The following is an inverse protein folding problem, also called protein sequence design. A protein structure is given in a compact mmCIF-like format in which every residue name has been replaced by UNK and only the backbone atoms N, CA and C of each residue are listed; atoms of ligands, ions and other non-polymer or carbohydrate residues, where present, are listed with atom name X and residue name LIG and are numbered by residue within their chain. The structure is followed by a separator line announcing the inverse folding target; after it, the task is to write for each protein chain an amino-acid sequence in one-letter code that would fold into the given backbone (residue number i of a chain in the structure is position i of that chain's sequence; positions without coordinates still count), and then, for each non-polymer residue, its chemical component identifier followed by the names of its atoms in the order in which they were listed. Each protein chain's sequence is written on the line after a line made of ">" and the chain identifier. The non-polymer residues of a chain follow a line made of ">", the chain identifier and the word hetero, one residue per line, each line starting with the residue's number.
data_IF_584290753934
#
_entry.id   IF_584290753934
#
_cell.length_a   1.000
_cell.length_b   1.000
_cell.length_c   1.000
_cell.angle_alpha   90.00
_cell.angle_beta   90.00
_cell.angle_gamma   90.00
#
_symmetry.space_group_name_H-M   'P 1'
#
loop_
_entity.id
_entity.type
_entity.pdbx_description
1 polymer ?
#
# COMPACT_ATOMS: atom_id res chain seq x y z
N UNK A 1 67.50 -11.71 102.23
CA UNK A 1 67.74 -11.63 100.90
C UNK A 1 67.28 -12.47 100.15
N UNK A 2 66.63 -13.39 100.30
CA UNK A 2 66.37 -14.81 99.25
C UNK A 2 65.09 -14.46 98.59
N UNK A 3 63.77 -13.75 99.20
CA UNK A 3 62.76 -13.51 98.70
C UNK A 3 62.86 -12.70 98.13
N UNK A 4 63.38 -11.56 98.15
CA UNK A 4 63.40 -10.59 97.25
C UNK A 4 63.57 -10.61 95.86
N UNK A 5 64.65 -11.80 96.09
CA UNK A 5 65.32 -12.37 94.17
C UNK A 5 64.30 -13.23 93.22
N UNK A 6 63.34 -14.24 94.41
CA UNK A 6 62.73 -14.75 94.10
C UNK A 6 61.33 -13.45 93.31
N UNK A 7 61.02 -12.91 94.26
CA UNK A 7 59.81 -12.04 93.46
C UNK A 7 60.11 -11.03 92.69
N UNK A 8 61.49 -10.40 92.72
CA UNK A 8 62.47 -10.01 90.82
C UNK A 8 61.77 -11.03 89.80
N UNK A 9 62.34 -12.21 90.01
CA UNK A 9 62.08 -13.13 88.99
C UNK A 9 60.76 -13.59 88.46
N UNK A 10 60.47 -14.22 89.38
CA UNK A 10 58.48 -13.72 89.01
C UNK A 10 57.85 -12.49 88.13
N UNK A 11 58.56 -11.69 89.02
CA UNK A 11 58.10 -9.90 87.91
C UNK A 11 58.35 -10.28 86.46
N UNK A 12 59.86 -10.64 86.42
CA UNK A 12 60.50 -10.84 85.14
C UNK A 12 59.88 -12.05 84.09
N UNK A 13 59.39 -12.89 84.79
CA UNK A 13 58.85 -13.54 83.78
C UNK A 13 56.97 -13.32 83.61
N UNK A 14 56.65 -12.84 84.61
CA UNK A 14 55.04 -12.46 84.04
C UNK A 14 55.32 -11.31 83.21
N UNK A 15 56.65 -10.37 83.53
CA UNK A 15 56.39 -9.54 81.88
C UNK A 15 57.33 -10.30 80.61
N UNK A 16 57.65 -11.04 80.95
CA UNK A 16 58.28 -11.62 79.50
C UNK A 16 57.24 -12.60 79.42
N UNK A 17 55.86 -13.20 79.87
CA UNK A 17 55.21 -13.62 78.99
C UNK A 17 54.16 -13.04 78.65
N UNK A 18 54.03 -11.50 79.14
CA UNK A 18 53.46 -10.29 78.15
C UNK A 18 53.72 -9.67 77.45
N UNK A 19 55.05 -9.98 77.15
CA UNK A 19 56.14 -9.34 76.29
C UNK A 19 55.27 -10.55 75.16
N UNK A 20 55.34 -12.10 75.18
CA UNK A 20 55.27 -12.97 74.10
C UNK A 20 53.82 -12.95 73.81
N UNK A 21 52.79 -12.43 75.02
CA UNK A 21 51.37 -11.92 74.38
C UNK A 21 51.30 -10.94 73.04
N UNK A 22 51.75 -9.81 73.59
CA UNK A 22 51.80 -8.99 73.10
C UNK A 22 52.51 -9.26 71.06
N UNK A 23 53.50 -9.78 71.84
CA UNK A 23 53.93 -10.25 70.19
C UNK A 23 52.91 -11.03 69.26
N UNK A 24 52.69 -12.42 69.97
CA UNK A 24 51.89 -13.15 69.60
C UNK A 24 50.56 -12.82 68.76
N UNK A 25 49.84 -11.22 69.30
CA UNK A 25 48.84 -10.55 69.28
C UNK A 25 49.30 -10.08 68.01
N UNK A 26 50.38 -9.21 68.17
CA UNK A 26 50.85 -8.38 66.92
C UNK A 26 50.81 -9.11 65.68
N UNK A 27 51.74 -10.10 66.07
CA UNK A 27 51.50 -11.43 64.69
C UNK A 27 50.75 -11.71 64.17
N UNK A 28 49.36 -12.10 65.25
CA UNK A 28 48.22 -12.07 64.14
C UNK A 28 47.41 -11.33 63.70
N UNK A 29 47.64 -9.87 63.80
CA UNK A 29 47.15 -8.86 63.91
C UNK A 29 47.75 -8.48 62.33
N UNK A 30 48.96 -8.54 62.37
CA UNK A 30 50.17 -8.76 61.01
C UNK A 30 49.58 -9.68 60.02
N UNK A 31 49.24 -10.94 60.29
CA UNK A 31 48.90 -11.46 59.37
C UNK A 31 47.32 -11.57 58.61
N UNK A 32 46.74 -11.09 59.67
CA UNK A 32 45.57 -10.49 58.91
C UNK A 32 45.57 -9.19 57.97
N UNK A 33 45.93 -8.35 58.41
CA UNK A 33 46.49 -7.34 57.69
C UNK A 33 47.01 -7.79 56.37
N UNK A 34 48.08 -8.76 56.13
CA UNK A 34 48.49 -9.26 54.95
C UNK A 34 47.21 -9.75 54.16
N UNK A 35 46.75 -10.50 54.80
CA UNK A 35 45.79 -11.15 54.21
C UNK A 35 44.24 -10.44 53.69
N UNK A 36 44.42 -9.36 53.89
CA UNK A 36 43.70 -7.91 53.52
C UNK A 36 44.07 -7.81 51.94
N UNK A 37 45.13 -7.37 52.39
CA UNK A 37 45.72 -6.32 51.61
C UNK A 37 46.31 -7.61 50.22
N UNK A 38 46.56 -9.08 50.31
CA UNK A 38 46.71 -9.97 49.17
C UNK A 38 44.92 -9.68 48.62
N UNK A 39 44.51 -10.07 49.27
CA UNK A 39 42.87 -10.25 48.52
C UNK A 39 42.44 -8.87 47.84
N UNK A 40 43.14 -7.67 48.45
CA UNK A 40 42.66 -6.42 47.95
C UNK A 40 43.57 -6.19 46.73
N UNK A 41 44.64 -6.91 46.31
CA UNK A 41 45.65 -6.24 45.43
C UNK A 41 44.91 -7.43 44.21
N UNK A 42 44.45 -8.62 44.80
CA UNK A 42 44.09 -9.55 43.33
C UNK A 42 43.09 -8.69 42.74
N UNK A 43 41.95 -8.77 44.12
CA UNK A 43 40.83 -7.57 43.37
C UNK A 43 40.90 -6.50 42.13
N UNK A 44 42.35 -5.80 42.44
CA UNK A 44 42.84 -4.68 41.71
C UNK A 44 43.13 -5.21 40.62
N UNK A 45 43.64 -6.58 40.73
CA UNK A 45 44.20 -6.78 39.28
C UNK A 45 43.46 -7.46 38.58
N UNK A 46 42.24 -7.95 38.91
CA UNK A 46 41.23 -8.48 38.48
C UNK A 46 40.06 -7.34 38.01
N UNK A 47 40.26 -6.30 38.49
CA UNK A 47 39.13 -5.04 37.97
C UNK A 47 39.73 -4.79 36.88
N UNK A 48 41.42 -4.30 36.94
CA UNK A 48 42.23 -3.80 35.91
C UNK A 48 42.20 -4.63 34.71
N UNK A 49 42.04 -6.38 35.01
CA UNK A 49 41.76 -6.59 33.22
C UNK A 49 40.07 -6.46 32.85
N UNK A 50 39.20 -6.66 33.82
CA UNK A 50 38.25 -6.45 33.28
C UNK A 50 37.80 -5.17 32.47
N UNK A 51 38.40 -4.00 33.38
CA UNK A 51 38.55 -2.74 32.47
C UNK A 51 39.00 -2.46 31.05
N UNK A 52 40.27 -3.06 31.12
CA UNK A 52 40.85 -3.40 30.03
C UNK A 52 39.68 -4.54 28.68
N UNK A 53 39.06 -5.28 29.52
CA UNK A 53 38.55 -5.72 28.44
C UNK A 53 37.33 -4.99 27.90
N UNK A 54 36.38 -4.28 28.64
CA UNK A 54 35.48 -3.45 28.54
C UNK A 54 36.32 -2.18 27.50
N UNK A 55 37.44 -1.66 27.68
CA UNK A 55 37.95 -0.66 26.80
C UNK A 55 38.01 -1.14 24.95
N UNK A 56 38.15 -2.30 25.24
CA UNK A 56 38.73 -3.10 23.96
C UNK A 56 36.91 -3.11 23.49
N UNK A 57 36.16 -3.38 24.01
CA UNK A 57 34.21 -3.93 23.64
C UNK A 57 34.22 -2.51 23.40
N UNK A 58 34.04 -1.56 23.77
CA UNK A 58 33.47 -0.13 23.60
C UNK A 58 33.97 0.35 22.50
N UNK A 59 36.01 -0.08 21.92
CA UNK A 59 36.08 0.12 21.12
C UNK A 59 35.97 -0.38 19.56
N UNK A 60 35.43 -1.61 19.59
CA UNK A 60 34.97 -2.15 18.85
C UNK A 60 33.26 -1.80 18.84
N UNK A 61 32.41 -1.44 19.38
CA UNK A 61 30.98 -1.32 18.98
C UNK A 61 31.39 -0.13 18.77
N UNK A 62 32.13 0.54 19.03
CA UNK A 62 32.50 2.39 18.33
C UNK A 62 32.43 2.61 16.58
N UNK A 63 33.39 1.33 16.53
CA UNK A 63 33.88 1.23 14.98
C UNK A 63 32.92 0.56 14.47
N UNK A 64 31.82 -0.28 14.99
CA UNK A 64 30.79 -0.36 14.24
C UNK A 64 29.80 0.19 14.01
N UNK A 65 29.08 1.17 15.30
CA UNK A 65 28.64 2.47 14.63
C UNK A 65 28.97 3.04 13.96
N UNK A 66 30.73 3.73 13.27
CA UNK A 66 30.61 4.70 12.89
C UNK A 66 30.74 4.11 11.16
N UNK A 67 30.95 3.04 11.04
CA UNK A 67 30.36 1.75 9.83
C UNK A 67 29.07 1.59 9.52
N UNK A 68 28.04 1.30 10.36
CA UNK A 68 26.70 1.77 10.26
C UNK A 68 26.06 2.70 9.99
N UNK A 69 26.74 4.23 10.69
CA UNK A 69 26.81 5.77 10.12
C UNK A 69 27.08 6.15 8.40
N UNK A 70 28.21 5.36 8.09
CA UNK A 70 28.55 5.94 6.39
C UNK A 70 27.54 4.97 5.84
N UNK A 71 26.98 3.46 6.27
CA UNK A 71 26.07 3.18 4.98
C UNK A 71 25.09 3.58 5.45
N UNK A 72 24.36 4.35 6.27
CA UNK A 72 23.17 4.79 6.33
C UNK A 72 22.98 6.34 5.11
N UNK A 73 24.35 6.75 5.81
CA UNK A 73 24.45 8.02 4.98
C UNK A 73 24.52 7.55 2.97
N UNK A 74 25.18 6.32 2.84
CA UNK A 74 25.25 5.90 1.72
C UNK A 74 23.76 5.87 1.26
N UNK A 75 22.92 5.02 1.91
CA UNK A 75 21.16 4.29 2.08
C UNK A 75 20.92 5.62 1.13
N UNK A 76 20.88 6.46 2.28
CA UNK A 76 20.10 7.89 2.25
C UNK A 76 20.17 8.58 0.65
N UNK A 77 21.27 8.59 0.49
CA UNK A 77 21.82 9.63 -0.69
C UNK A 77 21.24 8.41 -1.76
N UNK A 78 21.28 7.55 -1.83
CA UNK A 78 20.96 6.34 -3.16
C UNK A 78 19.17 7.05 -3.16
N UNK A 79 18.71 6.84 -1.48
CA UNK A 79 17.12 7.26 -1.79
C UNK A 79 16.79 8.23 -2.10
N UNK A 80 17.28 9.34 -2.24
CA UNK A 80 17.46 10.99 -3.23
C UNK A 80 17.47 10.59 -4.00
N UNK A 81 18.21 9.97 -4.73
CA UNK A 81 18.55 10.05 -6.35
C UNK A 81 17.60 9.10 -6.79
N UNK A 82 16.53 7.99 -5.95
CA UNK A 82 15.73 7.37 -6.46
C UNK A 82 14.19 8.13 -6.11
N UNK A 83 14.48 8.99 -5.72
CA UNK A 83 12.84 10.33 -5.61
C UNK A 83 13.65 10.90 -6.50
N UNK A 84 14.46 11.12 -7.20
CA UNK A 84 14.59 12.11 -7.92
C UNK A 84 14.08 11.66 -9.39
N UNK A 85 14.57 10.55 -9.34
CA UNK A 85 14.47 9.49 -10.86
C UNK A 85 12.74 9.11 -10.96
N UNK A 86 12.15 8.95 -9.89
CA UNK A 86 10.46 8.73 -9.50
C UNK A 86 9.62 10.19 -9.86
N UNK A 87 10.34 11.41 -9.75
CA UNK A 87 9.85 12.46 -9.73
C UNK A 87 9.59 12.77 -11.04
N UNK A 88 11.02 13.40 -11.63
CA UNK A 88 11.02 13.12 -13.58
C UNK A 88 10.02 11.91 -14.11
N UNK A 89 10.60 10.42 -14.05
CA UNK A 89 9.07 10.01 -14.93
C UNK A 89 7.62 10.17 -14.75
N UNK A 90 7.23 10.50 -13.34
CA UNK A 90 5.99 10.87 -13.25
C UNK A 90 5.70 12.10 -13.44
N UNK A 91 6.82 12.98 -14.07
CA UNK A 91 6.26 14.30 -14.36
C UNK A 91 6.32 14.14 -16.09
N UNK A 92 7.58 13.20 -16.62
CA UNK A 92 7.35 12.84 -18.00
C UNK A 92 6.30 12.04 -18.41
N UNK A 93 5.59 11.13 -17.61
CA UNK A 93 4.31 10.39 -17.85
C UNK A 93 2.97 11.45 -17.74
N UNK A 94 3.15 12.48 -16.95
CA UNK A 94 2.40 13.66 -17.14
C UNK A 94 2.25 14.68 -18.16
N UNK A 95 3.53 14.57 -18.94
CA UNK A 95 3.80 15.54 -20.06
C UNK A 95 3.29 14.76 -21.16
N UNK A 96 3.36 13.93 -21.26
CA UNK A 96 2.86 12.78 -22.37
C UNK A 96 1.31 12.70 -22.49
N UNK A 97 0.98 12.05 -21.18
CA UNK A 97 -0.61 12.06 -20.84
C UNK A 97 -1.24 13.59 -21.26
N UNK A 98 -0.41 14.75 -21.07
CA UNK A 98 -1.10 15.86 -21.55
C UNK A 98 -0.64 16.12 -23.18
N UNK A 99 0.25 15.75 -23.66
CA UNK A 99 0.63 15.63 -24.79
C UNK A 99 -0.47 14.77 -25.94
N UNK A 100 -0.69 13.54 -25.48
CA UNK A 100 -1.47 12.40 -26.20
C UNK A 100 -2.97 13.24 -26.15
N UNK A 101 -3.83 14.05 -25.05
CA UNK A 101 -5.03 14.16 -24.88
C UNK A 101 -5.07 15.68 -25.42
N UNK A 102 -3.79 16.34 -25.34
CA UNK A 102 -3.53 17.62 -26.61
C UNK A 102 -3.94 17.05 -28.03
N UNK A 103 -3.39 15.99 -28.53
CA UNK A 103 -3.32 15.26 -30.31
C UNK A 103 -4.95 14.50 -30.43
N UNK A 104 -5.33 14.38 -29.11
CA UNK A 104 -6.73 13.51 -28.84
C UNK A 104 -7.80 14.73 -29.03
N UNK A 105 -7.70 15.99 -28.48
CA UNK A 105 -8.78 16.98 -28.77
C UNK A 105 -8.57 17.75 -29.69
N UNK A 106 -7.45 18.09 -30.22
CA UNK A 106 -7.13 18.43 -31.78
C UNK A 106 -7.77 17.51 -33.04
N UNK A 107 -8.21 16.26 -32.75
CA UNK A 107 -8.00 15.36 -33.50
C UNK A 107 -9.25 14.77 -33.56
N UNK A 108 -10.23 14.96 -32.20
CA UNK A 108 -11.99 14.98 -32.16
C UNK A 108 -12.36 16.09 -32.28
N UNK A 109 -12.42 16.64 -33.73
CA UNK A 109 -13.73 17.30 -33.48
C UNK A 109 -14.96 16.40 -33.60
N UNK A 110 -15.33 15.37 -33.00
CA UNK A 110 -15.87 13.89 -32.63
C UNK A 110 -16.17 13.20 -31.74
N UNK A 111 -17.10 12.68 -31.55
CA UNK A 111 -17.49 12.06 -30.52
C UNK A 111 -16.30 11.07 -29.92
N UNK A 112 -16.34 10.72 -28.93
CA UNK A 112 -15.27 9.83 -28.37
C UNK A 112 -16.26 9.04 -27.56
N UNK A 113 -16.05 7.51 -27.29
CA UNK A 113 -16.76 6.37 -26.63
C UNK A 113 -15.56 6.08 -25.77
N UNK A 114 -16.10 5.71 -24.36
CA UNK A 114 -15.55 4.87 -23.29
C UNK A 114 -15.75 3.71 -23.02
N UNK A 115 -15.66 2.77 -24.07
CA UNK A 115 -15.88 1.25 -23.31
C UNK A 115 -15.84 1.11 -21.56
N UNK A 116 -16.12 0.28 -20.81
CA UNK A 116 -16.25 0.53 -19.77
C UNK A 116 -16.67 -1.13 -19.11
N UNK A 117 -16.14 -1.80 -18.26
CA UNK A 117 -16.55 -2.88 -17.86
C UNK A 117 -16.25 -3.18 -16.71
N UNK A 118 -18.10 -3.76 -16.13
CA UNK A 118 -18.08 -3.83 -14.60
C UNK A 118 -17.95 -5.61 -14.23
N UNK A 119 -18.09 -5.35 -12.68
CA UNK A 119 -17.96 -6.61 -12.20
C UNK A 119 -16.22 -7.95 -12.25
N UNK A 120 -16.04 -7.87 -13.03
CA UNK A 120 -14.45 -8.51 -13.56
C UNK A 120 -13.29 -8.07 -12.64
N UNK A 121 -11.97 -8.52 -13.36
CA UNK A 121 -12.14 -9.89 -14.15
C UNK A 121 -12.91 -11.36 -14.17
N UNK A 122 -12.93 -11.55 -15.22
CA UNK A 122 -13.80 -12.59 -15.80
C UNK A 122 -12.90 -13.50 -16.23
N UNK A 123 -13.26 -14.67 -16.89
CA UNK A 123 -13.23 -16.00 -17.93
C UNK A 123 -13.19 -15.44 -19.23
N UNK A 124 -13.50 -14.22 -19.44
CA UNK A 124 -14.20 -13.42 -20.60
C UNK A 124 -12.76 -12.51 -21.12
N UNK A 125 -12.18 -11.84 -19.87
CA UNK A 125 -11.43 -11.11 -19.54
C UNK A 125 -10.33 -10.95 -21.06
N UNK A 126 -10.05 -11.79 -21.15
CA UNK A 126 -8.51 -12.91 -22.20
C UNK A 126 -9.29 -12.44 -23.61
N UNK A 127 -10.87 -12.73 -23.91
CA UNK A 127 -10.91 -12.11 -25.23
C UNK A 127 -11.52 -11.12 -25.63
N UNK A 128 -11.78 -10.40 -24.53
CA UNK A 128 -12.07 -8.87 -24.54
C UNK A 128 -10.83 -8.24 -24.88
N UNK A 129 -9.65 -8.38 -24.18
CA UNK A 129 -8.37 -7.77 -24.48
C UNK A 129 -7.75 -8.08 -25.51
N UNK A 130 -8.26 -9.12 -25.93
CA UNK A 130 -7.77 -9.84 -27.82
C UNK A 130 -8.75 -8.87 -28.35
N UNK A 131 -10.46 -8.65 -28.71
CA UNK A 131 -10.88 -7.79 -29.38
C UNK A 131 -10.26 -6.08 -29.51
N UNK A 132 -9.66 -5.73 -28.12
CA UNK A 132 -9.56 -4.62 -27.74
C UNK A 132 -8.22 -3.87 -28.29
N UNK A 133 -7.23 -5.00 -28.24
CA UNK A 133 -6.14 -5.17 -28.94
C UNK A 133 -5.86 -5.08 -30.65
N UNK A 134 -6.98 -5.75 -31.30
CA UNK A 134 -7.14 -5.80 -32.71
C UNK A 134 -7.10 -3.99 -33.46
N UNK A 135 -8.25 -3.39 -32.60
CA UNK A 135 -8.66 -2.15 -32.78
C UNK A 135 -7.49 -1.37 -32.36
N UNK A 136 -6.55 -1.50 -31.68
CA UNK A 136 -5.86 -0.50 -30.71
C UNK A 136 -6.80 0.57 -29.57
N UNK A 137 -7.69 -0.07 -28.90
CA UNK A 137 -8.64 0.49 -28.21
C UNK A 137 -8.39 0.55 -26.92
N UNK A 138 -8.58 1.29 -26.17
CA UNK A 138 -8.40 1.37 -24.81
C UNK A 138 -9.77 1.51 -23.99
N UNK A 139 -9.80 0.97 -23.00
CA UNK A 139 -11.37 0.46 -22.08
C UNK A 139 -10.63 1.02 -20.59
N UNK A 140 -12.07 1.05 -19.83
CA UNK A 140 -11.94 0.94 -18.42
C UNK A 140 -12.55 -0.31 -17.74
N UNK A 141 -11.75 -0.44 -17.20
CA UNK A 141 -12.27 -2.24 -16.06
C UNK A 141 -12.37 -1.76 -14.58
N UNK A 142 -13.63 -1.45 -13.90
CA UNK A 142 -14.21 -1.46 -13.12
C UNK A 142 -14.38 -2.44 -12.43
N UNK A 143 -13.00 -2.87 -11.88
CA UNK A 143 -13.10 -4.83 -10.69
C UNK A 143 -13.59 -4.81 -9.83
N UNK A 144 -13.69 -6.08 -9.18
CA UNK A 144 -13.95 -6.59 -7.84
C UNK A 144 -12.84 -7.46 -7.61
N UNK A 145 -13.22 -8.03 -6.28
CA UNK A 145 -12.57 -9.15 -5.85
C UNK A 145 -12.52 -10.26 -6.18
N UNK A 146 -12.90 -10.47 -7.66
CA UNK A 146 -12.88 -11.56 -8.44
C UNK A 146 -12.11 -12.90 -8.39
N UNK A 147 -12.19 -14.04 -8.52
CA UNK A 147 -11.22 -15.02 -8.34
C UNK A 147 -10.01 -14.87 -9.54
N UNK A 148 -10.46 -14.01 -10.32
CA UNK A 148 -9.45 -14.16 -11.64
C UNK A 148 -8.54 -12.05 -11.71
N UNK A 149 -8.79 -11.74 -10.15
CA UNK A 149 -8.17 -10.03 -10.42
C UNK A 149 -6.83 -10.58 -10.53
N UNK A 150 -6.26 -11.47 -9.72
CA UNK A 150 -4.57 -12.07 -9.10
C UNK A 150 -4.27 -11.92 -10.97
N UNK A 151 -4.93 -12.43 -11.21
CA UNK A 151 -4.39 -12.92 -12.99
C UNK A 151 -4.46 -11.68 -13.82
N UNK A 152 -5.34 -10.72 -14.00
CA UNK A 152 -5.55 -9.96 -14.95
C UNK A 152 -5.21 -8.33 -14.33
N UNK A 153 -5.57 -7.83 -12.91
CA UNK A 153 -5.05 -6.73 -12.41
C UNK A 153 -3.92 -5.65 -13.57
N UNK A 154 -2.76 -6.52 -12.89
CA UNK A 154 -1.62 -6.20 -13.87
C UNK A 154 -1.88 -6.29 -15.33
N UNK A 155 -2.48 -6.67 -15.61
CA UNK A 155 -2.30 -6.98 -17.48
C UNK A 155 -3.38 -5.97 -17.85
N UNK A 156 -4.37 -5.89 -17.26
CA UNK A 156 -4.96 -4.22 -17.78
C UNK A 156 -3.87 -3.10 -17.73
N UNK A 157 -3.53 -2.71 -16.80
CA UNK A 157 -2.62 -1.78 -16.72
C UNK A 157 -1.43 -1.76 -17.57
N UNK A 158 -0.95 -3.20 -17.54
CA UNK A 158 0.60 -3.28 -19.13
C UNK A 158 -0.25 -3.14 -20.46
N UNK A 159 -1.57 -3.15 -20.28
CA UNK A 159 -2.23 -2.58 -22.08
C UNK A 159 -2.54 -1.67 -22.16
N UNK A 160 -2.29 -0.74 -21.26
CA UNK A 160 -2.74 0.89 -21.18
C UNK A 160 -4.13 1.27 -20.97
N UNK A 161 -5.13 0.08 -20.44
CA UNK A 161 -6.37 0.39 -19.99
C UNK A 161 -6.30 0.81 -18.58
N UNK A 162 -7.25 1.44 -17.99
CA UNK A 162 -7.75 1.87 -17.19
C UNK A 162 -7.93 0.92 -15.84
N UNK A 163 -8.00 0.67 -14.81
CA UNK A 163 -8.41 0.37 -14.00
C UNK A 163 -9.10 0.98 -13.16
N UNK A 164 -10.16 0.59 -12.69
CA UNK A 164 -11.25 1.28 -11.61
C UNK A 164 -11.67 0.70 -10.61
N UNK A 165 -12.34 0.90 -9.80
CA UNK A 165 -12.61 0.26 -8.72
C UNK A 165 -14.25 -0.12 -8.62
N UNK A 166 -14.79 -0.96 -8.11
CA UNK A 166 -16.04 -1.65 -8.24
C UNK A 166 -16.75 -2.31 -7.20
N UNK A 167 -15.75 -2.24 -5.72
CA UNK A 167 -16.13 -2.59 -4.41
C UNK A 167 -15.37 -3.54 -4.65
N UNK A 168 -15.04 -4.25 -3.02
CA UNK A 168 -14.43 -5.55 -3.45
C UNK A 168 -16.00 -6.77 -3.39
N UNK A 169 -16.76 -6.89 -2.73
CA UNK A 169 -17.93 -7.94 -2.89
C UNK A 169 -19.20 -7.80 -3.87
N UNK A 170 -19.26 -6.23 -4.02
CA UNK A 170 -20.56 -5.94 -5.20
C UNK A 170 -21.78 -6.84 -4.23
N UNK A 171 -21.97 -6.80 -3.06
CA UNK A 171 -23.29 -7.25 -2.30
C UNK A 171 -23.83 -5.58 -1.48
N UNK A 172 -25.19 -5.23 -2.17
CA UNK A 172 -25.53 -4.42 -2.00
C UNK A 172 -26.21 -3.94 -0.92
N UNK A 173 -26.52 -5.21 0.12
CA UNK A 173 -26.94 -5.00 1.61
C UNK A 173 -25.96 -5.13 2.16
N UNK A 174 -25.07 -5.54 2.08
CA UNK A 174 -23.82 -5.04 3.08
C UNK A 174 -22.79 -3.28 2.46
N UNK A 175 -23.14 -3.34 1.27
CA UNK A 175 -21.86 -2.10 0.65
C UNK A 175 -22.93 -0.84 1.11
N UNK A 176 -24.25 -0.71 0.79
CA UNK A 176 -25.09 0.22 1.30
C UNK A 176 -25.59 0.45 2.52
N UNK A 177 -25.05 -0.64 3.93
CA UNK A 177 -26.00 -0.33 5.10
C UNK A 177 -25.44 0.71 6.10
N UNK A 178 -24.17 1.18 5.56
CA UNK A 178 -23.37 2.20 6.01
C UNK A 178 -22.23 2.91 5.15
N UNK A 179 -22.09 3.90 5.65
CA UNK A 179 -20.83 4.79 5.12
C UNK A 179 -19.76 3.89 4.63
N UNK A 180 -19.76 3.45 6.18
CA UNK A 180 -18.67 2.95 6.91
C UNK A 180 -18.42 1.60 6.43
N UNK A 181 -19.25 0.75 5.91
CA UNK A 181 -19.32 -0.47 5.22
C UNK A 181 -19.07 -0.59 3.89
N UNK A 182 -19.79 0.62 2.97
CA UNK A 182 -19.21 0.73 1.92
C UNK A 182 -18.03 1.44 1.59
N UNK A 183 -16.96 1.95 2.81
CA UNK A 183 -15.40 2.38 2.57
C UNK A 183 -14.83 1.67 2.97
N UNK A 184 -15.33 0.51 3.89
CA UNK A 184 -14.34 -0.56 4.18
C UNK A 184 -14.14 -1.53 3.08
N UNK A 185 -15.11 -2.19 2.48
CA UNK A 185 -15.43 -2.53 0.38
C UNK A 185 -14.51 -2.10 -0.44
N UNK A 186 -14.73 -0.63 -0.20
CA UNK A 186 -14.14 0.08 -1.40
C UNK A 186 -12.37 -0.29 -1.19
N UNK A 187 -12.25 0.03 0.09
CA UNK A 187 -10.33 -0.17 0.38
C UNK A 187 -10.33 -1.06 0.51
N UNK A 188 -11.25 -2.59 0.81
CA UNK A 188 -10.66 -4.24 0.57
C UNK A 188 -10.15 -4.04 -1.00
N UNK A 189 -10.80 -3.69 -1.72
CA UNK A 189 -10.25 -3.78 -2.93
C UNK A 189 -9.38 -2.73 -3.62
N UNK A 190 -9.49 -1.68 -3.60
CA UNK A 190 -8.24 -0.64 -3.11
C UNK A 190 -6.72 -1.14 -2.74
N UNK A 191 -7.01 -1.62 -1.63
CA UNK A 191 -5.44 -1.94 -0.87
C UNK A 191 -4.95 -3.33 -1.95
N UNK A 192 -5.96 -4.24 -2.67
CA UNK A 192 -5.54 -5.23 -2.70
C UNK A 192 -5.12 -5.04 -5.07
N UNK A 193 -5.76 -3.96 -5.15
CA UNK A 193 -5.45 -3.36 -6.37
C UNK A 193 -3.80 -2.80 -6.11
N UNK A 194 -3.24 -2.22 -5.47
CA UNK A 194 -2.84 -1.54 -5.09
C UNK A 194 -1.15 -2.53 -4.74
N UNK A 195 -1.47 -3.87 -3.96
CA UNK A 195 -0.25 -4.66 -3.48
C UNK A 195 -0.30 -5.52 -4.80
N UNK A 196 -1.08 -5.64 -5.85
CA UNK A 196 -0.93 -6.67 -6.77
C UNK A 196 0.02 -6.07 -8.16
N UNK A 197 -0.38 -4.38 -8.45
CA UNK A 197 -0.47 -3.86 -9.42
C UNK A 197 1.05 -2.77 -8.73
N UNK A 198 1.08 -2.40 -8.03
CA UNK A 198 1.76 -0.68 -7.42
C UNK A 198 1.02 0.44 -7.33
N UNK A 199 -0.72 0.34 -8.02
CA UNK A 199 -1.12 1.33 -8.83
C UNK A 199 -2.18 1.61 -7.63
N UNK A 200 -2.55 2.73 -7.23
CA UNK A 200 -3.92 3.38 -6.80
C UNK A 200 -4.81 3.94 -7.71
N UNK A 201 -5.90 3.51 -7.59
CA UNK A 201 -7.03 4.23 -8.27
C UNK A 201 -7.71 5.00 -7.81
N UNK A 202 -7.86 5.89 -8.30
CA UNK A 202 -9.17 7.04 -8.23
C UNK A 202 -10.14 7.04 -8.72
N UNK A 203 -10.38 5.87 -9.59
CA UNK A 203 -11.71 6.02 -10.37
C UNK A 203 -12.68 4.54 -9.86
N UNK A 204 -13.69 5.22 -9.71
CA UNK A 204 -14.55 4.02 -9.16
C UNK A 204 -16.04 4.31 -10.15
N UNK A 205 -16.69 2.83 -9.66
CA UNK A 205 -18.07 3.39 -10.22
C UNK A 205 -19.35 2.25 -8.95
N UNK A 206 -20.10 3.12 -8.86
CA UNK A 206 -21.25 2.76 -7.44
C UNK A 206 -21.64 1.29 -8.26
N UNK A 207 -21.50 0.04 -7.52
CA UNK A 207 -22.84 -0.77 -7.51
C UNK A 207 -23.93 -0.33 -8.47
N UNK A 208 -24.45 -0.82 -9.16
CA UNK A 208 -25.62 -0.36 -9.61
C UNK A 208 -26.05 0.83 -9.97
N UNK A 209 -24.96 2.29 -10.06
CA UNK A 209 -24.81 3.09 -10.33
C UNK A 209 -24.83 3.58 -9.34
N UNK A 210 -24.62 5.74 -9.25
CA UNK A 210 -25.33 6.38 -8.11
C UNK A 210 -26.68 6.46 -8.23
N UNK A 211 -27.39 6.62 -9.60
CA UNK A 211 -28.63 6.44 -9.15
C UNK A 211 -29.69 5.50 -8.78
N UNK A 212 -29.07 4.60 -8.60
CA UNK A 212 -29.66 2.89 -7.92
C UNK A 212 -30.81 3.38 -6.91
N UNK A 213 -31.83 2.18 -6.70
CA UNK A 213 -32.81 1.91 -6.07
C UNK A 213 -32.79 1.05 -5.00
N UNK A 214 -31.70 0.01 -4.95
CA UNK A 214 -31.05 -0.94 -4.50
C UNK A 214 -31.18 -0.46 -2.98
N UNK A 215 -30.29 0.79 -2.61
CA UNK A 215 -29.45 1.44 -1.94
C UNK A 215 -30.86 2.20 -0.81
N UNK A 216 -32.07 1.82 -1.31
CA UNK A 216 -33.21 2.15 -0.57
C UNK A 216 -33.67 2.27 0.28
N UNK A 217 -33.66 0.83 1.04
CA UNK A 217 -33.34 0.71 2.73
C UNK A 217 -32.30 1.27 3.47
N UNK A 218 -31.74 2.17 3.42
CA UNK A 218 -30.75 3.17 3.71
C UNK A 218 -30.88 4.36 3.46
N UNK A 219 -31.54 5.15 3.41
CA UNK A 219 -32.47 6.55 2.83
C UNK A 219 -31.34 7.39 2.62
N UNK A 220 -31.17 8.22 1.60
CA UNK A 220 -29.85 9.40 1.75
C UNK A 220 -28.47 8.78 1.49
N UNK A 221 -28.09 6.89 1.53
CA UNK A 221 -26.62 6.82 1.73
C UNK A 221 -26.33 7.21 0.16
N UNK A 222 -27.09 7.57 -0.91
CA UNK A 222 -26.03 7.48 -2.15
C UNK A 222 -25.85 8.71 -2.41
N UNK A 223 -26.65 10.00 -1.50
CA UNK A 223 -26.16 11.30 -1.72
C UNK A 223 -24.73 11.66 -0.43
N UNK A 224 -24.77 10.93 0.53
CA UNK A 224 -23.82 10.62 1.28
C UNK A 224 -22.60 9.87 1.08
N UNK A 225 -22.80 9.26 0.23
CA UNK A 225 -20.89 8.36 -0.55
C UNK A 225 -21.24 8.90 -1.45
N UNK A 226 -21.68 9.90 -2.48
CA UNK A 226 -21.15 10.84 -3.38
C UNK A 226 -20.77 11.40 -3.53
N UNK A 227 -21.07 12.74 -2.20
CA UNK A 227 -20.19 13.43 -1.51
C UNK A 227 -18.81 13.28 -0.62
N UNK A 228 -18.82 12.03 -0.01
CA UNK A 228 -17.55 11.10 0.50
C UNK A 228 -16.74 11.04 -0.19
N UNK A 229 -16.81 10.55 -1.41
CA UNK A 229 -15.98 9.49 -2.43
C UNK A 229 -15.39 10.74 -2.97
N UNK A 230 -15.94 11.80 -3.34
CA UNK A 230 -15.32 13.10 -3.72
C UNK A 230 -14.27 13.68 -2.76
N UNK A 231 -14.97 13.58 -1.76
CA UNK A 231 -13.81 14.86 -0.91
C UNK A 231 -12.68 13.76 -0.25
N UNK A 232 -12.80 12.30 -0.50
CA UNK A 232 -11.42 11.20 -0.33
C UNK A 232 -10.79 11.14 -1.66
N UNK A 233 -10.87 12.12 -2.58
CA UNK A 233 -10.29 12.18 -4.01
C UNK A 233 -10.68 11.29 -4.62
N UNK A 234 -11.10 10.16 -4.84
CA UNK A 234 -12.23 9.51 -6.17
C UNK A 234 -13.03 10.22 -6.72
N UNK A 235 -12.91 9.70 -8.27
CA UNK A 235 -14.04 10.15 -9.33
C UNK A 235 -14.49 9.55 -9.58
N UNK A 236 -16.42 9.56 -9.54
CA UNK A 236 -16.57 8.36 -9.55
C UNK A 236 -17.30 8.59 -10.97
N UNK A 237 -17.71 7.76 -11.70
CA UNK A 237 -18.46 7.50 -13.19
C UNK A 237 -19.95 6.63 -13.14
N UNK A 238 -20.79 6.73 -13.87
CA UNK A 238 -21.89 6.55 -14.28
C UNK A 238 -21.64 5.79 -15.78
N UNK A 239 -22.73 5.59 -16.31
CA UNK A 239 -22.72 5.67 -18.01
C UNK A 239 -24.14 6.81 -18.63
N UNK A 240 -24.12 6.66 -19.86
CA UNK A 240 -25.00 7.27 -20.71
C UNK A 240 -25.65 6.36 -21.52
N UNK A 241 -24.97 5.27 -21.57
CA UNK A 241 -24.85 4.87 -23.08
C UNK A 241 -25.14 3.16 -22.28
N UNK A 242 -26.72 1.98 -21.93
CA UNK A 242 -26.51 0.75 -21.20
C UNK A 242 -26.55 0.00 -22.69
N UNK A 243 -25.42 -1.01 -22.53
CA UNK A 243 -25.96 -1.88 -22.95
C UNK A 243 -26.73 -3.10 -23.31
N UNK A 244 -27.31 -3.42 -21.74
CA UNK A 244 -28.65 -3.73 -21.39
C UNK A 244 -28.41 -5.72 -20.89
N UNK A 245 -26.83 -5.75 -21.37
CA UNK A 245 -26.28 -7.22 -20.79
C UNK A 245 -26.58 -7.75 -19.52
N UNK A 246 -26.73 -6.53 -18.63
CA UNK A 246 -26.78 -7.10 -17.53
C UNK A 246 -28.74 -7.87 -17.03
N UNK A 247 -29.16 -6.71 -18.01
CA UNK A 247 -30.55 -6.99 -17.94
C UNK A 247 -30.88 -8.71 -18.94
N UNK A 248 -30.13 -9.26 -19.11
CA UNK A 248 -30.03 -10.20 -20.39
C UNK A 248 -30.23 -10.08 -21.93
N UNK A 249 -29.83 -9.25 -22.14
CA UNK A 249 -29.61 -8.39 -23.29
C UNK A 249 -28.43 -9.75 -23.96
N UNK A 250 -29.10 -11.09 -25.63
CA UNK A 250 -28.19 -11.60 -25.92
C UNK A 250 -27.20 -10.97 -27.04
N UNK A 251 -26.31 -11.48 -27.67
CA UNK A 251 -25.04 -10.34 -28.53
C UNK A 251 -26.25 -9.37 -29.90
N UNK A 252 -26.93 -9.53 -30.00
CA UNK A 252 -27.50 -8.90 -31.16
C UNK A 252 -28.48 -7.66 -30.32
N UNK A 253 -29.15 -8.02 -29.47
CA UNK A 253 -29.51 -7.10 -28.24
C UNK A 253 -28.30 -5.76 -27.52
N UNK A 254 -27.35 -6.36 -27.61
CA UNK A 254 -26.25 -5.80 -26.55
C UNK A 254 -25.40 -4.59 -28.09
N UNK A 255 -25.02 -5.27 -28.95
CA UNK A 255 -24.79 -4.61 -30.51
C UNK A 255 -25.60 -3.49 -30.63
N UNK A 256 -27.00 -4.27 -30.24
CA UNK A 256 -27.97 -3.11 -31.12
C UNK A 256 -28.53 -1.89 -29.79
N UNK A 257 -28.00 -2.09 -28.57
CA UNK A 257 -28.59 -1.18 -27.99
C UNK A 257 -27.42 -0.34 -27.74
N UNK A 258 -26.42 -0.40 -27.94
CA UNK A 258 -25.21 0.48 -27.50
C UNK A 258 -25.02 1.23 -29.67
N UNK A 259 -25.06 0.37 -30.34
CA UNK A 259 -25.67 1.35 -32.12
C UNK A 259 -26.41 2.30 -32.22
N UNK A 260 -27.59 1.51 -31.62
CA UNK A 260 -28.53 2.62 -31.56
C UNK A 260 -28.26 4.13 -30.84
N UNK A 261 -28.57 3.42 -29.59
CA UNK A 261 -27.23 4.70 -28.80
C UNK A 261 -26.87 5.94 -29.63
N UNK A 262 -25.69 5.60 -30.09
CA UNK A 262 -24.65 6.23 -30.51
C UNK A 262 -25.19 6.41 -31.71
N UNK A 263 -26.31 6.16 -32.56
CA UNK A 263 -26.81 6.68 -33.46
C UNK A 263 -27.95 8.00 -33.37
N UNK A 264 -28.67 7.65 -32.47
CA UNK A 264 -29.61 8.69 -32.43
C UNK A 264 -29.52 9.58 -30.58
N UNK A 265 -28.20 9.57 -30.08
CA UNK A 265 -27.89 10.49 -29.30
C UNK A 265 -26.23 11.07 -29.78
N UNK A 266 -26.43 12.40 -29.45
CA UNK A 266 -25.33 13.51 -29.30
C UNK A 266 -24.52 13.88 -28.53
N UNK A 267 -24.37 12.78 -27.77
CA UNK A 267 -23.13 13.15 -26.04
C UNK A 267 -22.01 13.58 -26.70
N UNK A 268 -21.51 14.51 -26.20
CA UNK A 268 -19.82 14.62 -25.70
C UNK A 268 -18.61 13.45 -25.50
N UNK A 269 -19.64 13.19 -24.55
CA UNK A 269 -18.95 12.05 -23.99
C UNK A 269 -19.86 10.71 -23.88
N UNK A 270 -19.34 9.65 -24.20
CA UNK A 270 -20.45 8.52 -24.81
C UNK A 270 -19.49 7.25 -23.99
N UNK A 271 -20.37 7.50 -22.50
CA UNK A 271 -19.68 6.64 -21.69
C UNK A 271 -20.95 5.15 -21.40
N UNK A 272 -20.18 4.09 -22.23
CA UNK A 272 -20.94 2.61 -22.30
C UNK A 272 -20.59 1.99 -20.75
N UNK A 273 -22.13 1.34 -20.34
CA UNK A 273 -22.07 0.14 -19.75
C UNK A 273 -21.98 -1.10 -20.42
N UNK A 274 -21.19 -1.64 -19.99
CA UNK A 274 -21.18 -3.41 -20.63
C UNK A 274 -20.40 -4.04 -19.15
N UNK A 275 -20.32 -5.20 -18.87
CA UNK A 275 -19.77 -6.28 -17.84
C UNK A 275 -18.97 -8.05 -18.71
N UNK A 276 -17.72 -7.41 -18.17
CA UNK A 276 -16.67 -7.79 -18.35
C UNK A 276 -17.21 -9.70 -17.95
N UNK A 277 -18.36 -9.95 -17.27
CA UNK A 277 -18.75 -11.54 -16.89
C UNK A 277 -19.84 -11.74 -17.66
N UNK A 278 -20.10 -11.13 -19.07
CA UNK A 278 -21.26 -11.23 -20.01
C UNK A 278 -20.55 -12.07 -20.82
N UNK A 279 -20.83 -12.95 -21.54
CA UNK A 279 -20.79 -13.85 -22.79
C UNK A 279 -21.19 -12.88 -24.36
N UNK A 280 -22.86 -12.63 -23.88
CA UNK A 280 -23.29 -11.20 -24.64
C UNK A 280 -22.65 -10.00 -25.51
N UNK A 281 -21.87 -9.47 -24.32
CA UNK A 281 -20.61 -8.16 -24.49
C UNK A 281 -19.94 -8.87 -25.38
N UNK A 282 -18.97 -10.11 -24.62
CA UNK A 282 -17.19 -10.24 -24.99
C UNK A 282 -17.88 -10.61 -26.94
N UNK A 283 -19.02 -11.02 -27.45
CA UNK A 283 -19.69 -11.56 -28.40
C UNK A 283 -19.99 -10.40 -29.00
N UNK A 284 -20.47 -9.44 -28.73
CA UNK A 284 -21.05 -8.36 -29.80
C UNK A 284 -19.91 -7.14 -29.61
N UNK A 285 -19.18 -6.93 -28.80
CA UNK A 285 -17.62 -6.28 -28.87
C UNK A 285 -16.70 -5.79 -30.19
N UNK A 286 -16.41 -6.96 -30.93
CA UNK A 286 -15.72 -6.94 -32.45
C UNK A 286 -16.76 -6.01 -33.17
N UNK A 287 -18.05 -6.00 -33.14
CA UNK A 287 -19.08 -5.54 -34.23
C UNK A 287 -18.89 -4.25 -33.98
N UNK A 288 -19.31 -4.07 -32.06
CA UNK A 288 -19.19 -2.33 -31.42
C UNK A 288 -18.46 -1.75 -32.53
N UNK A 289 -16.90 -1.97 -31.98
CA UNK A 289 -16.11 -1.36 -32.05
C UNK A 289 -15.51 -1.07 -33.99
N UNK A 290 -16.15 -1.86 -34.49
CA UNK A 290 -15.92 -2.05 -36.15
C UNK A 290 -16.94 -0.81 -36.25
N UNK A 291 -18.11 -0.74 -36.27
CA UNK A 291 -19.30 -0.46 -36.61
C UNK A 291 -19.45 1.40 -35.83
N UNK A 292 -18.72 1.17 -34.89
CA UNK A 292 -18.70 2.89 -34.41
C UNK A 292 -17.27 3.29 -34.87
N UNK A 293 -16.18 2.85 -35.30
CA UNK A 293 -15.15 3.47 -35.58
C UNK A 293 -15.62 3.77 -37.37
N UNK A 294 -16.53 3.01 -38.29
CA UNK A 294 -16.58 3.22 -39.37
C UNK A 294 -18.01 4.41 -39.07
N UNK A 295 -18.53 4.67 -38.50
CA UNK A 295 -19.42 6.23 -37.95
C UNK A 295 -18.16 7.23 -37.73
N UNK A 296 -17.04 7.53 -37.41
CA UNK A 296 -16.09 8.20 -37.28
C UNK A 296 -16.17 8.38 -35.38
N UNK A 297 -16.74 7.78 -34.94
CA UNK A 297 -16.13 7.44 -33.25
C UNK A 297 -14.48 7.52 -32.79
N UNK A 298 -14.37 7.50 -32.10
CA UNK A 298 -12.79 7.49 -31.67
C UNK A 298 -12.62 6.96 -30.30
N UNK A 299 -11.88 5.80 -29.62
CA UNK A 299 -12.22 5.43 -28.49
C UNK A 299 -11.20 5.89 -27.39
N UNK A 300 -11.41 5.90 -26.42
CA UNK A 300 -10.50 6.56 -25.12
C UNK A 300 -10.98 5.64 -23.53
N UNK A 301 -10.17 5.44 -22.80
CA UNK A 301 -10.27 4.71 -21.48
C UNK A 301 -10.34 6.09 -20.47
N UNK A 302 -10.86 6.30 -19.58
CA UNK A 302 -10.96 7.33 -18.16
C UNK A 302 -9.34 7.75 -17.85
N UNK A 303 -9.41 8.75 -18.30
CA UNK A 303 -8.48 9.64 -17.21
C UNK A 303 -8.55 10.46 -16.40
N UNK A 304 -7.71 11.72 -16.18
CA UNK A 304 -7.67 12.51 -15.64
C UNK A 304 -8.43 13.97 -16.37
N UNK A 305 -8.62 13.75 -17.57
CA UNK A 305 -8.97 14.80 -18.07
C UNK A 305 -10.57 13.98 -18.88
N UNK A 306 -11.10 13.27 -18.60
CA UNK A 306 -12.32 12.45 -19.03
C UNK A 306 -13.35 13.42 -18.09
N UNK A 307 -13.94 13.98 -18.67
CA UNK A 307 -15.49 14.44 -18.03
C UNK A 307 -16.36 13.38 -17.49
N UNK A 308 -16.43 13.80 -15.82
CA UNK A 308 -17.19 12.59 -15.53
C UNK A 308 -19.29 12.65 -15.80
N UNK A 309 -19.39 11.31 -16.01
CA UNK A 309 -20.79 11.35 -16.76
C UNK A 309 -21.30 10.74 -15.01
N UNK A 310 -22.44 11.49 -14.48
CA UNK A 310 -22.90 11.65 -13.11
C UNK A 310 -24.79 11.64 -13.43
N UNK A 311 -25.21 10.74 -12.44
CA UNK A 311 -26.43 10.20 -13.00
C UNK A 311 -27.43 11.15 -11.68
N UNK A 312 -28.64 11.32 -12.42
CA UNK A 312 -29.39 12.23 -11.27
C UNK A 312 -29.57 11.06 -9.71
N UNK A 313 -28.98 11.09 -8.67
CA UNK A 313 -29.16 10.68 -7.40
C UNK A 313 -30.64 10.65 -7.03
N UNK A 314 -31.21 9.19 -6.78
CA UNK A 314 -32.47 8.78 -6.08
C UNK A 314 -32.43 8.25 -5.25
N UNK A 315 -31.36 8.37 -4.02
CA UNK A 315 -31.72 8.37 -2.48
C UNK A 315 -30.62 8.98 -1.73
#
# INVERSE_FOLDING_TARGET
>A
MKNKKIIILVLLFISFCFLLFCLFNFYKLYDSKIKVYEKQKSTYENLKKENNKLKMEIANETKKGEKLEDSYKSLNEKKESLEKVINEKEAEKEREAKEQNQDYTKKVTGKVIYLTFDDGPSNYTEDIFNTLDKYDVKATFFVTCSGSLDKYAKKIIEKGHTLGLHTCTHRYNTIYSSEENYFNDLNSISNKVEELTGYKSKYIRFPGGSSNTISRFNKGIMTRLTQKVTEDGYKYYDWNIDSGDAAGADKEGVYNNVISALKNHNYSTNMVLMHDIKVSTKDALDSIIKDALDMGYTFSNINDYTNEVHHRINN
#
